data_IF_149254982159
#
_entry.id   IF_149254982159
#
_cell.length_a   1.000
_cell.length_b   1.000
_cell.length_c   1.000
_cell.angle_alpha   90.00
_cell.angle_beta   90.00
_cell.angle_gamma   90.00
#
_symmetry.space_group_name_H-M   'P 1'
#
loop_
_entity.id
_entity.type
_entity.pdbx_description
1 polymer ?
#
# COMPACT_ATOMS: atom_id res chain seq x y z
N UNK A 1 18.62 -58.20 -32.42
CA UNK A 1 20.22 -58.88 -32.25
C UNK A 1 20.67 -58.11 -31.39
N UNK A 2 20.96 -58.46 -30.01
CA UNK A 2 22.33 -58.40 -28.89
C UNK A 2 21.35 -57.97 -27.83
N UNK A 3 21.15 -59.30 -27.37
CA UNK A 3 22.14 -59.69 -25.75
C UNK A 3 22.03 -58.63 -24.42
N UNK A 4 20.98 -59.12 -23.82
CA UNK A 4 20.88 -59.20 -22.31
C UNK A 4 22.05 -59.56 -21.42
N UNK A 5 22.66 -58.75 -20.34
CA UNK A 5 23.44 -59.25 -20.05
C UNK A 5 23.21 -58.71 -18.36
N UNK A 6 22.76 -59.80 -17.44
CA UNK A 6 22.37 -59.66 -16.37
C UNK A 6 23.72 -59.85 -15.43
N UNK A 7 24.02 -58.68 -14.37
CA UNK A 7 25.30 -59.10 -13.25
C UNK A 7 24.24 -59.51 -12.39
N UNK A 8 24.96 -59.94 -11.61
CA UNK A 8 25.59 -60.25 -10.36
C UNK A 8 24.24 -59.84 -9.34
N UNK A 9 23.85 -60.65 -8.42
CA UNK A 9 23.52 -60.84 -6.80
C UNK A 9 24.41 -60.87 -5.83
N UNK A 10 24.70 -58.85 -5.79
CA UNK A 10 26.13 -58.98 -4.61
C UNK A 10 25.24 -59.26 -2.96
N UNK A 11 25.72 -60.40 -2.47
CA UNK A 11 25.44 -60.95 -0.97
C UNK A 11 25.56 -60.05 -0.10
N UNK A 12 24.43 -59.44 0.79
CA UNK A 12 25.02 -58.32 1.85
C UNK A 12 25.58 -59.26 2.98
N UNK A 13 26.05 -58.65 3.17
CA UNK A 13 27.29 -58.83 4.76
C UNK A 13 26.06 -59.32 6.16
N UNK A 14 26.41 -59.94 6.60
CA UNK A 14 25.49 -60.28 7.57
C UNK A 14 25.63 -58.70 8.80
N UNK A 15 24.51 -58.90 9.22
CA UNK A 15 23.90 -57.70 10.42
C UNK A 15 24.61 -58.39 11.20
N UNK A 16 25.42 -57.34 12.00
CA UNK A 16 25.91 -57.20 12.76
C UNK A 16 24.84 -56.57 13.65
N UNK A 17 23.64 -57.76 14.20
CA UNK A 17 22.90 -57.19 15.19
C UNK A 17 23.52 -56.29 16.41
N UNK A 18 23.84 -54.82 16.65
CA UNK A 18 24.56 -54.66 17.31
C UNK A 18 23.59 -54.47 18.75
N UNK A 19 24.01 -55.18 19.49
CA UNK A 19 23.05 -54.97 21.34
C UNK A 19 23.21 -53.68 22.12
N UNK A 20 22.95 -52.83 21.24
CA UNK A 20 22.54 -51.86 22.46
C UNK A 20 21.71 -51.54 22.76
N UNK A 21 20.82 -52.66 23.35
CA UNK A 21 19.75 -52.26 24.37
C UNK A 21 20.24 -52.83 25.74
N UNK A 22 20.82 -53.66 26.02
CA UNK A 22 21.60 -54.43 27.14
C UNK A 22 22.33 -53.38 27.94
N UNK A 23 22.67 -51.87 27.67
CA UNK A 23 23.49 -51.62 28.60
C UNK A 23 22.63 -50.03 29.26
N UNK A 24 21.42 -49.66 28.31
CA UNK A 24 20.03 -48.96 28.97
C UNK A 24 20.01 -49.30 30.31
N UNK A 25 20.23 -50.64 31.60
CA UNK A 25 19.88 -50.13 32.73
C UNK A 25 19.99 -49.17 33.23
N UNK A 26 18.96 -48.19 33.70
CA UNK A 26 18.77 -46.94 34.43
C UNK A 26 19.78 -47.22 35.12
N UNK A 27 21.22 -46.32 35.32
CA UNK A 27 21.65 -46.65 36.34
C UNK A 27 20.95 -45.29 37.36
N UNK A 28 20.26 -46.29 38.42
CA UNK A 28 20.05 -45.04 39.67
C UNK A 28 21.20 -44.70 40.26
N UNK A 29 21.92 -43.94 39.43
CA UNK A 29 22.54 -42.81 39.91
C UNK A 29 21.58 -41.47 40.88
N UNK A 30 20.65 -42.23 42.13
CA UNK A 30 21.27 -41.35 43.50
C UNK A 30 22.87 -41.21 43.65
N UNK A 31 23.41 -41.00 42.88
CA UNK A 31 24.66 -40.58 43.28
C UNK A 31 24.17 -39.14 44.22
N UNK A 32 24.08 -38.68 45.04
CA UNK A 32 24.71 -38.02 45.76
C UNK A 32 25.07 -37.10 45.36
N UNK A 33 23.67 -35.92 45.19
CA UNK A 33 24.01 -34.57 44.77
C UNK A 33 24.56 -33.85 46.27
N UNK A 34 25.98 -33.94 46.40
CA UNK A 34 26.91 -33.18 47.03
C UNK A 34 26.63 -31.97 46.92
N UNK A 35 26.76 -30.88 47.90
CA UNK A 35 26.18 -29.53 47.45
C UNK A 35 27.15 -29.20 47.05
N UNK A 36 26.70 -28.67 45.68
CA UNK A 36 27.29 -27.97 44.45
C UNK A 36 28.18 -26.74 45.11
N UNK A 37 29.57 -27.03 45.00
CA UNK A 37 30.50 -25.99 45.28
C UNK A 37 29.68 -24.64 45.28
N UNK A 38 29.64 -23.70 46.32
CA UNK A 38 29.37 -22.37 45.92
C UNK A 38 30.13 -21.47 44.75
N UNK A 39 31.61 -21.20 44.64
CA UNK A 39 32.16 -20.86 43.86
C UNK A 39 31.93 -21.37 42.60
N UNK A 40 31.85 -22.63 42.22
CA UNK A 40 30.92 -23.62 40.84
C UNK A 40 30.06 -22.67 40.33
N UNK A 41 28.97 -22.29 41.32
CA UNK A 41 27.41 -21.69 40.84
C UNK A 41 27.96 -20.17 40.93
N UNK A 42 28.50 -19.62 41.90
CA UNK A 42 28.78 -18.11 41.14
C UNK A 42 29.26 -18.17 39.88
N UNK A 43 30.03 -18.96 39.06
CA UNK A 43 31.08 -18.84 37.82
C UNK A 43 29.55 -19.12 36.99
N UNK A 44 29.14 -20.25 37.60
CA UNK A 44 27.99 -20.53 36.19
C UNK A 44 26.90 -19.50 36.06
N UNK A 45 26.54 -18.94 37.25
CA UNK A 45 25.80 -17.63 37.25
C UNK A 45 26.32 -16.29 36.51
N UNK A 46 27.90 -16.08 36.54
CA UNK A 46 28.66 -14.83 36.37
C UNK A 46 28.83 -15.32 34.17
N UNK A 47 28.92 -16.40 34.22
CA UNK A 47 28.80 -16.78 32.70
C UNK A 47 27.30 -16.97 32.27
N UNK A 48 26.48 -16.90 32.64
CA UNK A 48 25.05 -17.34 32.00
C UNK A 48 24.56 -15.57 32.00
N UNK A 49 25.12 -15.02 33.22
CA UNK A 49 24.82 -13.54 32.74
C UNK A 49 25.68 -12.74 31.68
N UNK A 50 27.05 -13.19 31.77
CA UNK A 50 27.71 -12.72 30.48
C UNK A 50 27.02 -12.95 29.13
N UNK A 51 26.28 -14.16 28.79
CA UNK A 51 25.74 -14.99 27.60
C UNK A 51 24.51 -14.00 27.51
N UNK A 52 23.67 -13.74 28.82
CA UNK A 52 22.45 -12.80 28.42
C UNK A 52 23.10 -11.64 28.17
N UNK A 53 23.79 -10.97 28.87
CA UNK A 53 24.30 -9.39 28.12
C UNK A 53 24.80 -9.29 27.26
N UNK A 54 25.56 -10.15 26.47
CA UNK A 54 26.54 -10.25 25.35
C UNK A 54 25.19 -11.01 24.23
N UNK A 55 24.61 -11.89 24.20
CA UNK A 55 23.81 -12.11 23.28
C UNK A 55 22.19 -11.39 23.15
N UNK A 56 21.71 -11.61 24.41
CA UNK A 56 20.53 -10.91 25.03
C UNK A 56 20.06 -10.16 24.48
N UNK A 57 20.97 -8.69 25.37
CA UNK A 57 20.48 -7.50 24.33
C UNK A 57 20.54 -7.20 23.09
N UNK A 58 21.56 -7.68 22.42
CA UNK A 58 21.24 -7.28 20.87
C UNK A 58 20.29 -8.40 19.96
N UNK A 59 19.54 -9.63 20.56
CA UNK A 59 18.67 -10.39 20.01
C UNK A 59 17.68 -9.23 20.44
N UNK A 60 17.38 -8.82 21.39
CA UNK A 60 16.22 -8.10 22.07
C UNK A 60 16.18 -6.86 21.49
N UNK A 61 17.01 -5.99 21.10
CA UNK A 61 16.99 -4.87 20.18
C UNK A 61 16.15 -5.00 18.51
N UNK A 62 17.33 -6.28 18.41
CA UNK A 62 16.55 -6.89 16.57
C UNK A 62 15.28 -7.34 17.01
N UNK A 63 15.08 -7.94 17.46
CA UNK A 63 13.17 -8.39 17.80
C UNK A 63 12.43 -7.05 18.01
N UNK A 64 12.88 -6.25 19.09
CA UNK A 64 12.05 -4.98 19.15
C UNK A 64 12.20 -4.05 17.31
N UNK A 65 13.55 -3.64 16.87
CA UNK A 65 13.15 -3.05 15.67
C UNK A 65 12.40 -3.79 14.53
N UNK A 66 12.43 -5.65 14.84
CA UNK A 66 11.85 -6.21 13.78
C UNK A 66 10.11 -5.59 13.68
N UNK A 67 9.83 -6.30 14.92
CA UNK A 67 8.44 -5.73 15.24
C UNK A 67 8.00 -4.43 14.69
N UNK A 68 9.15 -3.47 15.15
CA UNK A 68 8.44 -2.10 14.63
C UNK A 68 8.56 -1.72 12.95
N UNK A 69 9.44 -2.25 12.37
CA UNK A 69 9.74 -2.06 11.01
C UNK A 69 7.95 -3.31 10.44
N UNK A 70 7.91 -4.11 10.82
CA UNK A 70 6.51 -4.96 10.55
C UNK A 70 5.54 -4.43 11.09
N UNK A 71 5.44 -3.66 11.95
CA UNK A 71 4.00 -3.07 12.07
C UNK A 71 4.33 -1.61 11.09
N UNK A 72 4.58 -0.97 10.55
CA UNK A 72 5.22 -0.01 9.73
C UNK A 72 4.60 -0.44 8.73
N UNK A 73 5.43 -1.49 8.37
CA UNK A 73 4.91 -2.57 6.77
C UNK A 73 3.49 -2.85 6.77
N UNK A 74 2.87 -3.48 8.06
CA UNK A 74 1.52 -4.32 8.20
C UNK A 74 0.13 -3.23 8.02
N UNK A 75 0.69 -1.85 8.79
CA UNK A 75 -0.33 -0.44 8.58
C UNK A 75 0.06 0.01 7.21
N UNK A 76 0.72 0.31 6.41
CA UNK A 76 1.04 0.84 5.35
C UNK A 76 0.18 -0.32 4.35
N UNK A 77 0.44 -1.46 4.23
CA UNK A 77 -0.30 -2.43 3.33
C UNK A 77 -1.55 -2.46 3.83
N UNK A 78 -2.51 -1.74 4.73
CA UNK A 78 -3.72 -1.86 5.39
C UNK A 78 -4.29 -0.72 5.06
N UNK A 79 -3.41 0.25 4.76
CA UNK A 79 -3.50 1.56 4.04
C UNK A 79 -3.79 2.11 2.60
N UNK A 80 -3.27 0.72 2.11
CA UNK A 80 -3.23 0.65 1.02
C UNK A 80 -4.43 0.02 0.14
N UNK A 81 -4.20 -0.85 0.88
CA UNK A 81 -5.73 -1.83 0.65
C UNK A 81 -7.20 -1.33 0.79
N UNK A 82 -6.87 -0.29 1.96
CA UNK A 82 -8.22 0.71 1.99
C UNK A 82 -8.35 1.65 1.45
N UNK A 83 -6.89 1.80 0.80
CA UNK A 83 -7.05 3.18 -0.56
C UNK A 83 -8.04 2.82 -1.91
N UNK A 84 -7.12 1.56 -2.19
CA UNK A 84 -7.58 0.61 -3.35
C UNK A 84 -9.26 0.29 -3.70
N UNK A 85 -9.60 0.16 -1.89
CA UNK A 85 -10.86 -0.84 -2.26
C UNK A 85 -11.91 0.74 -1.90
N UNK A 86 -11.19 2.40 -2.17
CA UNK A 86 -12.56 3.30 -1.84
C UNK A 86 -12.60 3.76 -0.75
N UNK A 87 -12.02 3.60 0.78
CA UNK A 87 -12.31 3.58 1.93
C UNK A 87 -10.70 4.88 2.46
N UNK A 88 -10.81 5.93 1.79
CA UNK A 88 -10.33 7.04 2.06
C UNK A 88 -9.92 7.49 3.38
N UNK A 89 -11.07 7.65 4.04
CA UNK A 89 -10.47 7.71 5.81
C UNK A 89 -10.03 6.85 6.38
N UNK A 90 -10.44 5.46 6.34
CA UNK A 90 -9.34 4.52 6.68
C UNK A 90 -8.10 4.67 6.45
N UNK A 91 -7.42 4.80 4.69
CA UNK A 91 -6.34 4.98 4.43
C UNK A 91 -5.55 6.12 5.48
N UNK A 92 -6.25 7.07 5.17
CA UNK A 92 -5.96 8.54 5.84
C UNK A 92 -5.11 8.27 7.55
N UNK A 93 -6.26 7.64 8.40
CA UNK A 93 -6.11 7.20 9.54
C UNK A 93 -5.16 6.35 9.54
N UNK A 94 -4.71 5.44 8.69
CA UNK A 94 -3.41 4.48 8.61
C UNK A 94 -2.16 5.52 8.88
N UNK A 95 -1.81 6.09 7.34
CA UNK A 95 -0.84 6.93 6.71
C UNK A 95 -0.55 7.81 7.58
N UNK A 96 -1.62 8.59 8.45
CA UNK A 96 -1.56 9.63 9.55
C UNK A 96 -0.37 8.35 11.14
N UNK A 97 -1.14 7.28 11.02
CA UNK A 97 -0.22 6.19 12.16
C UNK A 97 1.21 6.34 11.76
N UNK A 98 1.28 6.13 10.32
CA UNK A 98 2.40 5.49 9.70
C UNK A 98 3.52 6.58 9.81
N UNK A 99 3.51 8.21 10.14
CA UNK A 99 3.51 9.62 9.79
C UNK A 99 3.68 9.73 11.19
N UNK A 100 3.24 9.39 12.31
CA UNK A 100 3.77 9.41 13.92
C UNK A 100 4.56 8.50 14.57
N UNK A 101 4.43 6.99 14.16
CA UNK A 101 5.52 6.19 14.58
C UNK A 101 6.67 6.07 13.72
N UNK A 102 6.73 6.29 12.81
CA UNK A 102 7.80 6.37 11.88
C UNK A 102 8.84 7.91 11.24
N UNK A 103 9.52 8.40 12.51
CA UNK A 103 9.46 9.57 12.30
C UNK A 103 10.95 10.26 11.52
N UNK A 104 11.82 8.96 11.02
CA UNK A 104 13.12 8.99 10.36
C UNK A 104 13.10 7.89 8.73
N UNK A 105 12.38 7.17 8.97
CA UNK A 105 13.00 6.01 7.83
C UNK A 105 11.69 6.46 6.68
N UNK A 106 12.37 6.89 5.48
CA UNK A 106 11.86 7.03 4.13
C UNK A 106 10.82 8.18 4.08
N UNK A 107 11.11 9.47 4.89
CA UNK A 107 10.07 10.16 4.87
C UNK A 107 8.74 10.85 3.68
N UNK A 108 9.99 10.91 2.48
CA UNK A 108 9.15 11.15 1.33
C UNK A 108 8.11 10.29 1.14
N UNK A 109 8.38 8.84 1.51
CA UNK A 109 7.44 8.05 0.86
C UNK A 109 6.30 8.21 1.82
N UNK A 110 6.47 8.20 3.39
CA UNK A 110 5.90 8.63 4.27
C UNK A 110 4.64 10.08 3.89
N UNK A 111 5.36 10.59 3.81
CA UNK A 111 4.74 12.29 3.44
C UNK A 111 3.58 11.88 1.84
N UNK A 112 4.69 11.20 0.86
CA UNK A 112 3.94 10.88 -0.32
C UNK A 112 2.53 9.95 -0.23
N UNK A 113 2.51 9.04 0.45
CA UNK A 113 1.33 8.16 0.85
C UNK A 113 0.45 9.13 1.18
N UNK A 114 0.33 10.11 2.42
CA UNK A 114 -0.59 10.72 2.82
C UNK A 114 -1.02 11.68 2.21
N UNK A 115 -0.22 12.59 1.36
CA UNK A 115 -0.73 13.71 0.14
C UNK A 115 -1.67 12.88 -0.82
N UNK A 116 -1.13 11.64 -1.13
CA UNK A 116 -2.16 10.65 -2.53
C UNK A 116 -3.31 10.76 -1.54
N UNK A 117 -3.26 10.11 -0.15
CA UNK A 117 -4.64 9.80 0.26
C UNK A 117 -5.17 10.96 0.99
N UNK A 118 -5.08 12.08 0.80
CA UNK A 118 -5.68 13.32 0.86
C UNK A 118 -6.16 13.88 -0.58
N UNK A 119 -5.32 13.67 -1.39
CA UNK A 119 -6.03 13.88 -2.73
C UNK A 119 -7.25 12.88 -3.27
N UNK A 120 -6.75 11.94 -3.02
CA UNK A 120 -8.12 11.00 -3.03
C UNK A 120 -9.73 11.20 -2.00
N UNK A 121 -9.39 11.46 -1.15
CA UNK A 121 -10.23 11.67 -0.28
C UNK A 121 -10.68 13.48 -0.52
N UNK A 122 -10.38 14.16 -1.70
CA UNK A 122 -11.08 15.38 -1.69
C UNK A 122 -10.41 16.46 -1.56
N UNK A 123 -9.48 16.49 -0.48
CA UNK A 123 -8.85 17.35 0.48
C UNK A 123 -7.30 17.61 -0.72
N UNK A 124 -7.22 18.92 -1.58
CA UNK A 124 -6.41 18.75 -2.49
C UNK A 124 -5.65 19.77 -1.85
N UNK A 125 -5.60 20.65 -0.65
CA UNK A 125 -5.26 21.54 -0.46
C UNK A 125 -3.97 21.37 0.73
N UNK A 126 -4.78 20.38 1.85
CA UNK A 126 -3.97 19.67 2.68
C UNK A 126 -2.68 18.62 1.60
N UNK A 127 -3.45 18.19 0.55
CA UNK A 127 -2.18 17.64 -0.29
C UNK A 127 -0.82 18.05 -0.82
N UNK A 128 -1.26 19.35 -1.19
CA UNK A 128 -0.55 20.52 -2.07
C UNK A 128 0.49 20.54 -0.62
N UNK A 129 0.12 20.93 0.37
CA UNK A 129 1.54 20.81 1.64
C UNK A 129 1.90 19.52 1.97
N UNK A 130 1.42 19.08 2.34
CA UNK A 130 1.95 16.98 2.43
C UNK A 130 2.77 16.53 0.67
N UNK A 131 2.59 17.06 -0.16
CA UNK A 131 3.39 16.70 -1.45
C UNK A 131 4.49 17.64 -1.43
N UNK A 132 4.54 18.79 -0.95
CA UNK A 132 5.40 19.65 -0.89
C UNK A 132 6.88 19.49 -0.10
N UNK A 133 6.53 18.89 1.23
CA UNK A 133 6.90 18.09 2.18
C UNK A 133 7.52 16.77 1.62
N UNK A 134 7.35 16.19 1.07
CA UNK A 134 7.35 14.35 0.17
C UNK A 134 8.55 14.91 -0.92
N UNK A 135 8.18 16.85 -1.73
CA UNK A 135 9.33 17.00 -2.62
C UNK A 135 10.57 17.31 -2.20
N UNK A 136 10.66 18.09 -0.75
CA UNK A 136 11.82 18.69 -0.39
C UNK A 136 12.75 17.37 0.28
N UNK A 137 11.96 15.83 0.73
CA UNK A 137 12.67 14.88 0.99
C UNK A 137 12.74 14.32 0.01
N UNK A 138 12.44 13.86 -1.43
CA UNK A 138 12.54 12.96 -1.95
C UNK A 138 13.56 12.93 -2.67
N UNK A 139 14.36 11.44 -3.26
CA UNK A 139 15.39 11.62 -4.16
C UNK A 139 15.43 12.34 -5.69
N UNK A 140 16.66 12.98 -5.93
CA UNK A 140 16.16 13.34 -6.85
C UNK A 140 16.39 12.54 -7.95
N UNK A 141 15.64 12.94 -9.40
CA UNK A 141 15.73 12.26 -10.47
C UNK A 141 17.30 12.66 -11.18
N UNK A 142 16.84 11.34 -12.01
CA UNK A 142 18.05 11.99 -12.39
C UNK A 142 18.00 12.37 -13.96
N UNK A 143 18.20 13.38 -15.20
CA UNK A 143 17.86 14.05 -15.80
C UNK A 143 18.96 13.19 -17.47
N UNK A 144 18.06 13.28 -17.93
CA UNK A 144 18.89 12.53 -19.43
C UNK A 144 19.57 13.93 -20.11
N UNK A 145 20.30 13.83 -20.25
CA UNK A 145 21.80 14.73 -21.03
C UNK A 145 20.71 15.25 -22.49
N UNK A 146 20.56 14.54 -22.91
CA UNK A 146 20.06 15.00 -24.58
C UNK A 146 18.49 15.50 -24.47
N UNK A 147 17.55 15.20 -23.98
CA UNK A 147 16.26 15.59 -23.84
C UNK A 147 15.51 16.28 -22.08
N UNK A 148 16.88 16.80 -21.41
CA UNK A 148 16.46 17.21 -20.20
C UNK A 148 15.19 16.90 -19.65
N UNK A 149 14.79 15.39 -19.72
CA UNK A 149 13.70 15.08 -19.33
C UNK A 149 14.12 14.14 -18.09
N UNK A 150 13.54 14.65 -16.78
CA UNK A 150 13.57 13.50 -15.35
C UNK A 150 13.69 12.57 -15.88
N UNK A 151 14.11 11.43 -15.00
CA UNK A 151 13.57 9.91 -15.28
C UNK A 151 12.38 9.79 -14.95
N UNK A 152 11.56 9.46 -15.54
CA UNK A 152 10.10 8.86 -15.47
C UNK A 152 9.99 7.82 -14.12
N UNK A 153 9.21 7.85 -13.52
CA UNK A 153 8.78 6.91 -12.07
C UNK A 153 10.01 7.30 -11.34
N UNK A 154 10.61 8.01 -11.00
CA UNK A 154 11.81 8.20 -10.28
C UNK A 154 10.71 9.42 -8.89
N UNK A 155 11.18 9.10 -7.48
CA UNK A 155 10.39 9.79 -6.12
C UNK A 155 10.28 10.65 -6.15
N UNK A 156 11.24 12.18 -6.82
CA UNK A 156 10.87 13.22 -7.05
C UNK A 156 9.77 12.88 -8.55
N UNK A 157 9.46 12.67 -9.67
CA UNK A 157 8.71 12.37 -10.64
C UNK A 157 7.39 12.16 -10.27
N UNK A 158 7.53 11.22 -9.57
CA UNK A 158 6.32 10.40 -8.43
C UNK A 158 5.19 11.12 -8.22
N UNK A 159 6.45 12.08 -6.97
CA UNK A 159 5.72 13.15 -6.21
C UNK A 159 5.52 14.61 -6.80
N UNK A 160 6.24 15.05 -7.60
CA UNK A 160 5.59 16.05 -8.86
C UNK A 160 4.44 16.07 -9.81
N UNK A 161 4.09 14.56 -9.81
CA UNK A 161 2.74 14.24 -10.85
C UNK A 161 1.71 14.02 -10.16
N UNK A 162 1.61 14.11 -8.97
CA UNK A 162 0.59 13.75 -7.72
C UNK A 162 0.50 15.28 -7.34
N UNK A 163 1.24 16.36 -7.16
CA UNK A 163 1.22 17.60 -6.69
C UNK A 163 0.86 18.57 -7.89
N UNK A 164 0.90 17.88 -8.98
CA UNK A 164 0.70 18.51 -10.21
C UNK A 164 -1.26 18.10 -10.48
N UNK A 165 -1.48 17.37 -10.17
CA UNK A 165 -2.82 16.76 -10.03
C UNK A 165 -3.83 17.58 -8.84
N UNK A 166 -2.84 17.43 -7.64
CA UNK A 166 -3.56 18.48 -6.55
C UNK A 166 -3.83 19.89 -7.20
N UNK A 167 -2.73 20.38 -7.44
CA UNK A 167 -3.18 21.48 -8.42
C UNK A 167 -4.38 22.20 -9.85
N UNK A 168 -4.17 21.17 -10.28
CA UNK A 168 -5.31 20.45 -11.10
C UNK A 168 -6.67 20.81 -10.51
N UNK A 169 -6.34 19.65 -9.73
CA UNK A 169 -8.10 19.76 -8.49
C UNK A 169 -8.48 20.87 -8.10
N UNK A 170 -7.46 21.86 -7.29
CA UNK A 170 -7.61 23.09 -6.79
C UNK A 170 -8.28 24.25 -7.86
N UNK A 171 -7.35 24.12 -8.97
CA UNK A 171 -7.79 25.01 -10.25
C UNK A 171 -9.69 24.74 -11.01
N UNK A 172 -9.73 23.26 -10.82
CA UNK A 172 -11.36 22.64 -11.12
C UNK A 172 -12.16 23.60 -10.40
N UNK A 173 -11.87 23.78 -8.52
CA UNK A 173 -12.69 23.85 -7.64
C UNK A 173 -12.66 25.66 -7.87
N UNK A 174 -11.50 26.14 -8.41
CA UNK A 174 -11.85 27.75 -8.15
C UNK A 174 -12.52 27.78 -9.69
N UNK A 175 -12.37 27.05 -10.68
CA UNK A 175 -13.67 27.29 -12.01
C UNK A 175 -14.65 27.27 -11.48
N UNK A 176 -14.91 25.94 -10.50
CA UNK A 176 -16.80 25.70 -10.33
C UNK A 176 -17.11 27.04 -9.10
N UNK A 177 -15.98 27.48 -8.61
CA UNK A 177 -16.68 28.99 -7.92
C UNK A 177 -16.66 30.28 -8.41
N UNK A 178 -16.15 30.42 -9.85
CA UNK A 178 -16.01 31.20 -10.55
C UNK A 178 -14.77 32.78 -10.57
N UNK A 179 -13.90 31.70 -9.34
CA UNK A 179 -12.27 32.48 -9.31
C UNK A 179 -11.71 32.11 -10.41
N UNK A 180 -11.82 32.96 -11.67
CA UNK A 180 -10.84 33.22 -12.33
C UNK A 180 -9.35 33.15 -12.56
N UNK A 181 -8.95 34.14 -11.33
CA UNK A 181 -7.60 34.30 -11.24
C UNK A 181 -6.98 33.13 -9.99
N UNK A 182 -7.62 32.42 -9.38
CA UNK A 182 -7.53 31.01 -8.40
C UNK A 182 -7.42 30.64 -9.82
N UNK A 183 -8.19 30.15 -10.67
CA UNK A 183 -8.01 29.08 -11.79
C UNK A 183 -6.27 29.38 -12.17
N UNK A 184 -6.66 30.52 -12.57
CA UNK A 184 -5.00 31.03 -13.48
C UNK A 184 -3.53 30.38 -12.65
N UNK A 185 -3.49 31.07 -11.11
CA UNK A 185 -2.49 30.60 -10.30
C UNK A 185 -2.75 29.21 -9.85
N UNK A 186 -3.48 28.28 -9.66
CA UNK A 186 -3.35 27.03 -9.91
C UNK A 186 -2.82 26.47 -11.09
N UNK A 187 -2.96 26.99 -11.70
CA UNK A 187 -2.75 25.79 -13.40
C UNK A 187 -1.35 26.49 -13.65
N UNK A 188 -0.89 27.25 -13.26
CA UNK A 188 0.86 28.03 -13.54
C UNK A 188 0.99 27.07 -12.22
N UNK A 189 1.45 26.85 -11.08
CA UNK A 189 1.86 26.05 -10.40
C UNK A 189 1.43 25.17 -10.46
N UNK A 190 0.32 24.16 -11.33
CA UNK A 190 0.56 22.64 -11.65
C UNK A 190 1.59 22.83 -12.47
N UNK A 191 1.94 23.58 -13.15
CA UNK A 191 3.20 23.72 -14.59
C UNK A 191 4.31 23.71 -13.97
N UNK A 192 4.50 24.34 -12.61
CA UNK A 192 5.61 24.41 -12.18
C UNK A 192 6.06 23.43 -10.87
N UNK A 193 4.90 22.42 -10.96
CA UNK A 193 4.82 21.09 -9.99
C UNK A 193 5.32 20.09 -10.76
N UNK A 194 5.39 20.35 -12.50
CA UNK A 194 5.65 18.67 -13.36
C UNK A 194 7.03 19.73 -13.52
N UNK A 195 7.33 20.17 -13.55
CA UNK A 195 8.94 20.92 -14.24
C UNK A 195 9.32 19.83 -14.93
N UNK A 196 10.25 19.30 -15.51
CA UNK A 196 10.84 18.05 -16.58
C UNK A 196 10.46 16.97 -16.55
N UNK A 197 9.75 16.49 -15.29
CA UNK A 197 8.30 15.98 -15.64
C UNK A 197 7.81 15.45 -16.26
N UNK A 198 7.52 14.02 -16.89
CA UNK A 198 6.60 13.94 -18.32
C UNK A 198 5.36 13.37 -16.86
N UNK A 199 4.14 14.31 -17.35
CA UNK A 199 3.23 14.07 -16.62
C UNK A 199 1.60 14.25 -17.35
N UNK A 200 0.72 13.29 -16.97
CA UNK A 200 -0.69 13.19 -17.63
C UNK A 200 -0.80 14.71 -18.04
N UNK A 201 -1.41 14.69 -19.65
CA UNK A 201 -2.05 15.64 -19.82
C UNK A 201 -3.51 15.98 -19.09
N UNK A 202 -3.67 17.19 -18.68
CA UNK A 202 -5.12 17.91 -18.29
C UNK A 202 -6.40 17.09 -19.16
N UNK A 203 -6.65 16.66 -17.92
CA UNK A 203 -8.35 16.40 -18.72
C UNK A 203 -9.01 17.36 -19.70
N UNK A 204 -9.07 16.78 -20.67
CA UNK A 204 -9.36 17.55 -21.88
C UNK A 204 -11.18 18.30 -21.26
N UNK A 205 -10.70 19.41 -20.90
CA UNK A 205 -11.90 20.38 -20.76
C UNK A 205 -12.41 20.45 -21.77
N UNK A 206 -13.99 19.57 -22.25
CA UNK A 206 -14.61 19.44 -23.22
C UNK A 206 -15.35 20.74 -23.41
N UNK A 207 -14.52 21.85 -24.36
CA UNK A 207 -15.97 23.01 -24.35
C UNK A 207 -17.08 22.88 -24.36
N UNK A 208 -17.51 23.77 -23.18
CA UNK A 208 -19.04 23.75 -23.32
C UNK A 208 -19.14 24.03 -24.58
N UNK A 209 -20.49 23.45 -25.28
CA UNK A 209 -21.03 23.88 -26.49
C UNK A 209 -21.27 25.27 -25.97
N UNK A 210 -21.15 26.23 -26.42
CA UNK A 210 -21.00 27.39 -26.86
C UNK A 210 -22.89 28.01 -27.10
N UNK A 211 -23.31 28.44 -26.74
CA UNK A 211 -24.77 28.41 -27.74
C UNK A 211 -24.71 29.13 -28.61
N UNK A 212 -24.62 28.59 -29.78
CA UNK A 212 -24.75 29.19 -31.16
C UNK A 212 -25.64 29.63 -31.70
N UNK A 213 -25.88 31.17 -31.42
CA UNK A 213 -27.05 32.33 -31.49
C UNK A 213 -26.99 32.17 -33.38
N UNK A 214 -27.71 31.57 -33.72
CA UNK A 214 -28.30 31.41 -35.63
C UNK A 214 -28.53 30.29 -36.08
N UNK A 215 -29.71 29.82 -35.94
CA UNK A 215 -30.12 28.38 -36.59
C UNK A 215 -31.35 29.16 -37.07
N UNK A 216 -31.82 29.60 -37.86
CA UNK A 216 -32.49 30.49 -38.94
C UNK A 216 -33.59 29.10 -39.30
N UNK A 217 -35.05 29.13 -39.29
CA UNK A 217 -35.53 27.60 -39.19
C UNK A 217 -36.05 27.96 -40.93
N UNK A 218 -35.14 26.70 -42.06
CA UNK A 218 -35.45 26.67 -43.40
C UNK A 218 -36.68 25.35 -42.94
N UNK A 219 -37.88 25.84 -43.21
CA UNK A 219 -39.14 24.74 -43.70
C UNK A 219 -38.82 23.91 -45.04
N UNK A 220 -38.70 22.56 -45.06
CA UNK A 220 -39.45 22.15 -46.13
C UNK A 220 -39.78 20.13 -45.60
N UNK A 221 -41.06 20.01 -46.19
CA UNK A 221 -41.86 19.31 -45.64
C UNK A 221 -41.76 17.77 -46.74
N UNK A 222 -41.12 16.71 -46.56
CA UNK A 222 -42.03 15.27 -46.93
C UNK A 222 -41.44 14.05 -47.01
N UNK A 223 -41.91 13.28 -46.20
CA UNK A 223 -42.40 12.02 -46.87
C UNK A 223 -42.22 10.79 -45.71
N UNK A 224 -43.51 10.44 -45.83
CA UNK A 224 -44.01 9.49 -44.75
C UNK A 224 -44.25 8.38 -45.34
N UNK A 225 -44.92 7.04 -44.69
CA UNK A 225 -44.12 5.70 -43.80
C UNK A 225 -44.13 5.08 -44.38
N UNK A 226 -43.57 3.62 -43.57
CA UNK A 226 -43.86 2.66 -42.96
C UNK A 226 -42.78 1.91 -42.37
N UNK A 227 -43.48 0.84 -41.44
CA UNK A 227 -44.22 0.02 -40.98
C UNK A 227 -43.81 -0.78 -39.65
N UNK A 228 -44.40 -0.57 -38.16
CA UNK A 228 -44.32 -1.46 -37.43
C UNK A 228 -44.98 -2.67 -38.04
N UNK A 229 -44.45 -3.99 -37.59
CA UNK A 229 -44.91 -4.30 -35.55
C UNK A 229 -44.63 -5.17 -34.65
N UNK A 230 -45.03 -4.87 -33.75
CA UNK A 230 -45.28 -6.11 -32.46
C UNK A 230 -44.21 -6.63 -32.12
N UNK A 231 -44.13 -6.90 -30.72
CA UNK A 231 -44.40 -7.55 -29.96
C UNK A 231 -43.80 -7.43 -28.39
N UNK A 232 -44.41 -6.95 -26.85
CA UNK A 232 -44.94 -7.22 -26.19
C UNK A 232 -45.08 -9.43 -25.53
N UNK A 233 -44.82 -9.45 -24.65
CA UNK A 233 -45.09 -9.46 -22.79
C UNK A 233 -44.18 -9.69 -21.93
N UNK A 234 -44.95 -8.66 -21.04
CA UNK A 234 -44.94 -9.32 -19.44
C UNK A 234 -44.28 -10.35 -18.83
N UNK A 235 -43.77 -9.47 -17.53
CA UNK A 235 -44.12 -9.88 -16.09
C UNK A 235 -43.85 -9.02 -15.17
N UNK A 236 -44.21 -8.60 -14.13
CA UNK A 236 -43.82 -8.22 -12.76
C UNK A 236 -44.28 -9.46 -12.31
N UNK A 237 -43.92 -9.63 -10.74
CA UNK A 237 -44.33 -9.16 -9.79
C UNK A 237 -43.71 -8.18 -8.25
N UNK A 238 -43.90 -7.49 -7.67
CA UNK A 238 -44.39 -7.29 -6.45
C UNK A 238 -43.47 -8.04 -5.63
N UNK A 239 -43.13 -7.67 -4.30
CA UNK A 239 -43.55 -7.93 -2.87
C UNK A 239 -42.33 -7.34 -2.24
N UNK A 240 -43.17 -6.12 -2.06
CA UNK A 240 -42.66 -5.56 -0.02
C UNK A 240 -42.83 -6.48 0.68
N UNK A 241 -42.50 -6.27 2.23
CA UNK A 241 -43.09 -5.89 2.69
C UNK A 241 -42.05 -5.35 3.68
N UNK A 242 -42.75 -4.18 4.49
CA UNK A 242 -42.05 -3.54 6.01
C UNK A 242 -42.39 -4.05 7.00
N UNK A 243 -41.35 -3.65 8.28
CA UNK A 243 -41.50 -3.47 9.44
C UNK A 243 -40.15 -2.98 10.26
N UNK A 244 -40.35 -1.78 10.65
CA UNK A 244 -39.67 -1.32 12.04
C UNK A 244 -41.03 -2.03 13.21
N UNK A 245 -40.03 -2.29 14.45
CA UNK A 245 -40.20 -1.24 15.29
C UNK A 245 -39.09 -1.32 16.30
N UNK A 246 -39.00 0.15 16.88
CA UNK A 246 -39.02 0.77 17.90
C UNK A 246 -38.63 -0.12 19.33
N UNK A 247 -38.02 0.51 19.75
CA UNK A 247 -37.36 0.72 21.23
C UNK A 247 -36.20 0.90 21.92
N UNK A 248 -35.73 1.82 22.31
CA UNK A 248 -35.48 2.67 23.85
C UNK A 248 -34.76 1.62 25.28
N UNK A 249 -34.27 2.69 25.37
CA UNK A 249 -33.93 2.89 26.81
C UNK A 249 -32.39 2.23 27.53
N UNK A 250 -31.71 3.37 27.86
CA UNK A 250 -31.30 3.25 29.30
C UNK A 250 -30.49 2.16 29.92
N UNK A 251 -28.94 2.60 30.52
CA UNK A 251 -28.71 2.63 31.72
C UNK A 251 -27.32 3.32 31.69
#
# INVERSE_FOLDING_TARGET
>A
QGAQDTPGATSAPPEQEVDYLQNAAPKDDASSQAPEDPRRREARLKRRRRLLTIGGVPAALVTIISLWLGSIFLISLAGNRAAAAGHYDTALSRYRTVAAINPWLEQWRVHFNLGTGQLAAKDPTSAVTTLKQALSEAPKAKVDPESKVKEAGSPECMVRTNLYVAHLTLAAQAQESGSSAAVTEHIEAAKKAADTCEVPPPPEQNPSPSPNPSATPSSDPSSTPSSQPSSDPSSTPSATPSSDPSSSASS
#
